data_IF_714167573187
#
_entry.id   IF_714167573187
#
_cell.length_a   1.000
_cell.length_b   1.000
_cell.length_c   1.000
_cell.angle_alpha   90.00
_cell.angle_beta   90.00
_cell.angle_gamma   90.00
#
_symmetry.space_group_name_H-M   'P 1'
#
loop_
_entity.id
_entity.type
_entity.pdbx_description
1 polymer ?
#
# COMPACT_ATOMS: atom_id res chain seq x y z
N UNK A 1 7.52 20.64 4.80
CA UNK A 1 5.92 20.78 4.20
C UNK A 1 5.48 19.11 4.16
N UNK A 2 4.48 18.91 4.42
CA UNK A 2 4.30 17.51 4.82
C UNK A 2 3.64 16.88 3.38
N UNK A 3 3.86 15.98 2.85
CA UNK A 3 3.76 14.96 1.29
C UNK A 3 2.21 15.04 0.83
N UNK A 4 1.27 14.80 1.65
CA UNK A 4 0.25 15.21 1.76
C UNK A 4 -0.49 16.22 0.98
N UNK A 5 0.07 17.43 2.06
CA UNK A 5 -0.14 18.97 1.63
C UNK A 5 0.67 19.91 0.08
N UNK A 6 1.41 19.06 -0.14
CA UNK A 6 1.95 19.28 -1.39
C UNK A 6 1.37 19.14 -2.60
N UNK A 7 0.87 19.98 -3.34
CA UNK A 7 0.16 20.58 -4.76
C UNK A 7 1.76 20.37 -5.54
N UNK A 8 1.24 19.14 -6.29
CA UNK A 8 2.25 19.52 -7.64
C UNK A 8 1.81 19.78 -8.68
N UNK A 9 1.02 20.61 -8.78
CA UNK A 9 0.61 21.66 -9.64
C UNK A 9 1.45 23.13 -10.21
N UNK A 10 2.18 23.34 -8.76
CA UNK A 10 2.86 24.44 -8.55
C UNK A 10 4.26 24.94 -8.98
N UNK A 11 4.40 23.22 -9.67
CA UNK A 11 6.06 23.32 -9.97
C UNK A 11 6.29 22.57 -11.72
N UNK A 12 6.43 22.89 -12.84
CA UNK A 12 7.51 22.55 -13.66
C UNK A 12 6.38 21.80 -14.44
N UNK A 13 6.50 22.06 -16.11
CA UNK A 13 6.22 21.92 -17.20
C UNK A 13 6.26 20.08 -17.27
N UNK A 14 4.58 19.78 -17.45
CA UNK A 14 4.03 18.60 -17.51
C UNK A 14 3.94 17.63 -18.68
N UNK A 15 5.04 17.34 -18.87
CA UNK A 15 5.33 16.30 -20.00
C UNK A 15 5.94 14.79 -18.64
N UNK A 16 6.40 14.81 -17.47
CA UNK A 16 6.70 13.75 -16.79
C UNK A 16 5.61 13.07 -16.78
N UNK A 17 5.01 11.75 -17.00
CA UNK A 17 4.04 10.93 -17.23
C UNK A 17 3.80 10.66 -15.22
N UNK A 18 2.85 10.44 -14.61
CA UNK A 18 3.06 10.21 -13.63
C UNK A 18 2.76 8.74 -13.77
N UNK A 19 4.11 8.13 -13.32
CA UNK A 19 3.83 6.79 -13.35
C UNK A 19 3.16 6.29 -12.35
N UNK A 20 2.39 5.07 -12.63
CA UNK A 20 1.80 4.05 -11.53
C UNK A 20 1.54 3.15 -11.65
N UNK A 21 1.19 1.98 -10.98
CA UNK A 21 0.83 0.67 -11.36
C UNK A 21 -1.14 0.26 -10.85
N UNK A 22 -1.37 -0.46 -12.00
CA UNK A 22 -2.42 -0.58 -11.94
C UNK A 22 -2.66 -2.36 -11.18
N UNK A 23 -3.05 -2.53 -10.08
CA UNK A 23 -3.27 -3.72 -9.80
C UNK A 23 -4.77 -4.66 -10.01
N UNK A 24 -5.34 -5.31 -9.85
CA UNK A 24 -6.50 -6.15 -10.41
C UNK A 24 -7.32 -6.95 -9.63
N UNK A 25 -6.04 -6.81 -8.16
CA UNK A 25 -6.99 -7.52 -6.84
C UNK A 25 -6.72 -9.35 -7.01
N UNK A 26 -5.45 -9.50 -8.00
CA UNK A 26 -4.86 -10.96 -8.13
C UNK A 26 -3.55 -10.90 -8.31
N UNK A 27 -2.90 -9.65 -8.87
CA UNK A 27 -1.00 -8.96 -8.78
C UNK A 27 -0.90 -8.96 -7.53
N UNK A 28 0.96 -8.70 -7.49
CA UNK A 28 1.58 -8.41 -6.39
C UNK A 28 2.95 -8.27 -7.04
N UNK A 29 3.79 -6.86 -6.31
CA UNK A 29 4.98 -6.60 -6.79
C UNK A 29 5.83 -6.93 -5.46
N UNK A 30 6.97 -7.43 -6.24
CA UNK A 30 7.71 -8.00 -4.71
C UNK A 30 9.03 -6.97 -5.70
N UNK A 31 9.26 -5.69 -4.72
CA UNK A 31 10.03 -4.20 -4.17
C UNK A 31 11.06 -4.39 -3.96
N UNK A 32 11.40 -5.35 -2.83
CA UNK A 32 13.19 -5.56 -2.17
C UNK A 32 12.88 -7.05 -1.83
N UNK A 33 13.56 -8.00 -1.62
CA UNK A 33 13.35 -9.37 -1.02
C UNK A 33 14.03 -9.57 0.37
N UNK A 34 14.79 -8.33 0.75
CA UNK A 34 15.35 -8.40 1.84
C UNK A 34 15.25 -7.08 2.51
N UNK A 35 14.38 -6.49 2.15
CA UNK A 35 13.99 -4.91 2.71
C UNK A 35 13.72 -4.76 4.27
N UNK A 36 14.33 -3.91 4.86
CA UNK A 36 14.50 -3.58 6.61
C UNK A 36 13.62 -2.27 6.70
N UNK A 37 13.56 -2.26 7.47
CA UNK A 37 12.14 -1.19 8.37
C UNK A 37 13.17 -0.90 9.84
N UNK A 38 13.42 0.45 10.23
CA UNK A 38 14.39 0.55 11.56
C UNK A 38 13.36 1.43 12.00
N UNK A 39 13.51 2.21 13.11
CA UNK A 39 12.93 3.25 14.05
C UNK A 39 12.41 4.61 13.48
N UNK A 40 13.24 4.60 11.79
CA UNK A 40 12.57 5.70 11.49
C UNK A 40 11.95 5.14 10.14
N UNK A 41 10.89 5.45 9.71
CA UNK A 41 10.49 4.65 8.24
C UNK A 41 9.23 5.26 7.86
N UNK A 42 9.69 6.27 6.56
CA UNK A 42 8.14 6.93 6.23
C UNK A 42 7.46 6.29 4.69
N UNK A 43 6.65 6.20 4.65
CA UNK A 43 5.67 5.81 3.37
C UNK A 43 5.02 6.67 2.70
N UNK A 44 5.00 6.96 1.54
CA UNK A 44 4.04 8.47 0.89
C UNK A 44 3.68 7.60 -0.15
N UNK A 45 2.46 7.66 -0.90
CA UNK A 45 1.91 7.42 -1.93
C UNK A 45 0.17 7.90 -2.19
N UNK A 46 0.22 7.60 -3.41
CA UNK A 46 -1.21 7.91 -4.03
C UNK A 46 -2.42 7.09 -4.42
N UNK A 47 -3.81 6.83 -3.97
CA UNK A 47 -4.01 5.61 -4.12
C UNK A 47 -5.40 5.63 -4.64
N UNK A 48 -6.13 4.96 -5.74
CA UNK A 48 -7.60 5.18 -5.94
C UNK A 48 -7.84 3.45 -6.39
N UNK A 49 -9.09 3.51 -5.56
CA UNK A 49 -9.83 2.16 -5.33
C UNK A 49 -11.53 2.36 -5.55
N UNK A 50 -12.40 1.49 -5.92
CA UNK A 50 -13.23 1.25 -5.32
C UNK A 50 -13.42 -0.45 -4.30
N UNK A 51 -12.52 -1.06 -4.01
CA UNK A 51 -12.66 -2.00 -3.27
C UNK A 51 -12.90 -1.71 -2.29
N UNK A 52 -13.50 -2.56 -1.49
CA UNK A 52 -13.57 -1.95 0.21
C UNK A 52 -12.41 -3.26 0.99
N UNK A 53 -11.38 -3.94 1.08
CA UNK A 53 -10.59 -4.76 1.53
C UNK A 53 -10.21 -4.94 0.38
N UNK A 54 -8.34 -5.11 0.96
CA UNK A 54 -6.95 -5.27 -0.36
C UNK A 54 -6.05 -4.96 0.77
N UNK A 55 -5.05 -5.91 0.52
CA UNK A 55 -3.85 -5.66 0.87
C UNK A 55 -3.00 -4.64 -0.20
N UNK A 56 -2.34 -3.33 0.40
CA UNK A 56 -1.70 -2.23 -0.17
C UNK A 56 0.13 -2.70 -0.37
N UNK A 57 0.90 -2.71 0.94
CA UNK A 57 2.00 -3.00 1.50
C UNK A 57 1.94 -4.40 2.69
N UNK A 58 3.07 -4.80 2.64
CA UNK A 58 3.20 -5.81 3.27
C UNK A 58 5.14 -6.57 3.55
N UNK A 59 5.28 -6.08 4.53
CA UNK A 59 7.02 -6.66 5.42
C UNK A 59 6.55 -8.06 5.96
N UNK A 60 6.92 -8.42 6.00
CA UNK A 60 6.90 -10.30 7.01
C UNK A 60 8.17 -10.60 7.74
N UNK A 61 8.89 -10.55 8.84
CA UNK A 61 10.03 -11.09 9.34
C UNK A 61 9.21 -12.08 10.67
N UNK A 62 9.04 -13.43 10.28
CA UNK A 62 8.41 -14.24 10.54
C UNK A 62 9.02 -15.11 12.16
N UNK A 63 10.91 -14.25 12.16
CA UNK A 63 11.86 -14.40 13.71
C UNK A 63 12.56 -13.25 13.84
N UNK A 64 11.80 -12.37 14.41
CA UNK A 64 11.16 -12.53 15.83
C UNK A 64 9.34 -12.48 15.81
N UNK A 65 9.29 -12.83 14.49
CA UNK A 65 7.61 -12.06 14.61
C UNK A 65 7.50 -11.10 14.71
N UNK A 66 7.65 -10.60 13.59
CA UNK A 66 7.58 -9.08 13.07
C UNK A 66 7.04 -8.45 11.60
N UNK A 67 6.16 -7.33 11.42
CA UNK A 67 6.02 -7.13 10.34
C UNK A 67 5.08 -5.96 9.80
N UNK A 68 5.06 -5.02 9.08
CA UNK A 68 4.59 -4.01 8.84
C UNK A 68 3.38 -4.03 7.80
N UNK A 69 2.22 -3.89 7.70
CA UNK A 69 1.39 -3.82 7.05
C UNK A 69 0.49 -2.79 6.56
N UNK A 70 0.42 -2.01 5.36
CA UNK A 70 -0.71 -1.54 5.09
C UNK A 70 -2.33 -2.12 4.46
N UNK A 71 -3.27 -1.86 4.72
CA UNK A 71 -4.68 -2.51 4.48
C UNK A 71 -5.37 -1.97 4.64
N UNK A 72 -6.55 -1.83 3.52
CA UNK A 72 -8.27 -1.85 3.81
C UNK A 72 -8.81 -3.17 4.02
N UNK A 73 -9.62 -2.61 5.12
CA UNK A 73 -10.21 -3.45 5.93
C UNK A 73 -11.81 -2.85 6.20
N UNK A 74 -12.72 -3.15 5.82
CA UNK A 74 -14.39 -2.86 5.81
C UNK A 74 -14.38 -1.43 5.37
N UNK A 75 -13.70 -0.92 4.34
CA UNK A 75 -13.33 0.62 3.72
C UNK A 75 -12.86 1.46 4.72
N UNK A 76 -11.98 1.16 6.04
CA UNK A 76 -11.21 1.99 6.58
C UNK A 76 -9.91 1.32 6.11
N UNK A 77 -8.57 2.47 5.94
CA UNK A 77 -7.43 2.03 6.10
C UNK A 77 -6.90 1.99 7.21
N UNK A 78 -6.24 0.97 7.59
CA UNK A 78 -5.19 0.38 8.89
C UNK A 78 -3.53 0.58 8.35
N UNK A 79 -2.71 0.82 8.84
CA UNK A 79 -1.44 0.75 9.12
C UNK A 79 -1.07 0.04 10.41
N UNK A 80 -0.59 -1.21 10.01
CA UNK A 80 -0.31 -1.78 11.40
C UNK A 80 1.20 -2.52 11.54
N UNK A 81 1.58 -2.60 12.89
CA UNK A 81 3.20 -2.86 12.84
C UNK A 81 2.54 -4.39 14.15
N UNK A 82 4.22 -5.21 13.76
CA UNK A 82 3.93 -5.93 14.90
C UNK A 82 4.92 -5.90 15.08
N UNK A 83 5.52 -6.47 16.30
CA UNK A 83 7.20 -6.55 16.97
C UNK A 83 7.50 -6.80 18.07
N UNK A 84 8.44 -7.95 17.65
CA UNK A 84 8.67 -9.37 18.21
C UNK A 84 7.33 -9.39 18.99
N UNK A 85 6.18 -10.02 18.16
CA UNK A 85 4.60 -10.08 18.44
C UNK A 85 3.62 -9.27 18.88
N UNK A 86 4.58 -7.83 19.51
CA UNK A 86 3.72 -6.77 20.56
C UNK A 86 2.91 -5.98 18.43
N UNK A 87 1.79 -6.18 18.48
CA UNK A 87 0.76 -5.60 17.82
C UNK A 87 0.14 -4.06 17.98
N UNK A 88 0.16 -3.40 17.54
CA UNK A 88 -0.54 -1.77 17.26
C UNK A 88 -0.96 -1.35 16.12
N UNK A 89 -1.52 -0.91 16.08
CA UNK A 89 -2.45 0.03 14.66
C UNK A 89 -2.80 1.32 14.89
N UNK A 90 -2.95 1.74 14.01
CA UNK A 90 -4.18 3.59 13.31
C UNK A 90 -4.66 2.18 12.29
N UNK A 91 -5.96 3.11 12.34
CA UNK A 91 -7.13 3.36 11.27
C UNK A 91 -7.76 4.78 11.14
N UNK A 92 -8.70 4.78 9.62
CA UNK A 92 -9.46 5.94 9.99
C UNK A 92 -10.56 5.96 10.83
N UNK A 93 -11.08 6.56 10.81
CA UNK A 93 -12.66 6.74 11.56
C UNK A 93 -13.43 6.99 10.32
N UNK A 94 -13.62 6.68 8.55
CA UNK A 94 -14.14 6.90 7.68
C UNK A 94 -15.43 6.03 8.05
N UNK A 95 -16.91 7.21 7.98
CA UNK A 95 -18.14 6.50 7.92
C UNK A 95 -18.45 6.66 6.27
N UNK A 96 -18.75 5.28 5.50
CA UNK A 96 -19.13 5.47 4.34
C UNK A 96 -17.73 5.37 3.04
N UNK A 97 -18.07 5.58 2.27
CA UNK A 97 -16.56 5.29 1.43
C UNK A 97 -15.81 6.32 0.71
N UNK A 98 -15.66 6.57 1.82
CA UNK A 98 -14.43 8.10 1.11
C UNK A 98 -13.27 7.86 1.22
N UNK A 99 -12.85 6.48 1.33
CA UNK A 99 -11.69 6.10 0.55
C UNK A 99 -11.63 5.01 -0.85
N UNK A 100 -12.83 4.51 -0.86
CA UNK A 100 -13.51 3.76 -1.95
C UNK A 100 -14.59 4.28 -2.63
N UNK A 101 -14.05 5.75 -3.01
CA UNK A 101 -14.95 6.46 -4.16
C UNK A 101 -14.19 6.21 -5.48
N UNK A 102 -13.08 5.92 -5.86
CA UNK A 102 -12.68 5.83 -7.29
C UNK A 102 -12.25 7.17 -7.29
N UNK A 103 -11.71 8.17 -6.28
CA UNK A 103 -10.70 8.97 -6.31
C UNK A 103 -9.43 9.10 -6.14
N UNK A 104 -8.56 9.44 -6.39
CA UNK A 104 -6.79 9.76 -5.67
C UNK A 104 -7.28 10.32 -4.06
N UNK A 105 -6.53 9.78 -3.57
CA UNK A 105 -6.27 9.98 -1.91
C UNK A 105 -4.64 10.03 -1.69
N UNK A 106 -4.73 10.88 -0.94
CA UNK A 106 -2.57 11.24 -0.75
C UNK A 106 -2.46 10.23 0.84
N UNK A 107 -1.87 9.22 0.79
CA UNK A 107 -1.49 8.59 2.03
C UNK A 107 0.06 8.83 2.35
N UNK A 108 0.23 9.39 3.69
CA UNK A 108 1.61 9.06 4.57
C UNK A 108 1.44 8.35 5.96
N UNK A 109 2.31 7.75 5.94
CA UNK A 109 2.35 6.91 7.19
C UNK A 109 4.15 6.86 7.28
N UNK A 110 4.00 7.19 8.93
CA UNK A 110 5.53 7.55 9.28
C UNK A 110 5.39 6.03 10.58
N UNK A 111 6.85 5.41 11.11
CA UNK A 111 6.79 5.01 12.13
C UNK A 111 8.11 5.61 12.60
N UNK A 112 7.94 6.34 13.77
CA UNK A 112 9.34 7.28 14.21
C UNK A 112 9.69 6.18 15.86
N UNK A 113 10.14 5.81 16.00
CA UNK A 113 9.87 4.59 17.16
C UNK A 113 9.09 3.67 17.11
N UNK A 114 8.70 4.33 18.52
CA UNK A 114 7.30 3.09 19.08
C UNK A 114 5.96 4.38 18.57
N UNK A 115 6.02 5.45 17.83
CA UNK A 115 4.85 6.18 17.16
C UNK A 115 4.81 5.60 15.69
N UNK A 116 3.45 5.38 15.42
CA UNK A 116 2.95 4.74 14.21
C UNK A 116 1.96 6.21 13.82
N UNK A 117 2.02 7.02 13.01
CA UNK A 117 1.17 8.09 12.29
C UNK A 117 0.54 7.72 10.92
N UNK A 118 -0.26 8.17 10.31
CA UNK A 118 -0.91 8.21 9.36
C UNK A 118 -2.07 9.54 9.33
N UNK A 119 -1.61 9.69 7.45
CA UNK A 119 -1.87 11.37 7.34
C UNK A 119 -3.17 10.78 6.18
N UNK A 120 -4.13 10.71 5.63
CA UNK A 120 -5.02 10.21 4.40
C UNK A 120 -5.52 11.65 4.26
N UNK A 121 -5.27 12.28 2.88
CA UNK A 121 -5.23 13.79 2.81
C UNK A 121 -5.28 14.35 3.88
N UNK A 122 -6.14 15.22 4.60
CA UNK A 122 -6.09 16.22 4.99
C UNK A 122 -6.50 16.34 6.68
N UNK A 123 -6.69 14.57 7.18
CA UNK A 123 -6.73 14.15 8.45
C UNK A 123 -5.28 13.45 9.03
N UNK A 124 -5.15 13.51 10.09
CA UNK A 124 -4.05 13.04 10.85
C UNK A 124 -4.94 12.02 12.17
N UNK A 125 -4.06 10.57 12.23
CA UNK A 125 -4.24 9.85 12.90
C UNK A 125 -2.76 8.70 13.40
N UNK A 126 -2.71 8.74 14.83
CA UNK A 126 -1.51 8.32 15.64
C UNK A 126 -1.79 7.31 16.68
N UNK A 127 -1.01 6.40 16.75
CA UNK A 127 -0.81 5.51 17.77
C UNK A 127 0.36 5.10 18.47
N UNK A 128 0.92 5.31 19.72
CA UNK A 128 2.22 4.67 20.37
C UNK A 128 1.72 3.64 21.17
N UNK A 129 2.98 2.29 21.05
CA UNK A 129 2.46 1.43 21.80
C UNK A 129 4.17 1.17 22.87
N UNK A 130 3.90 1.41 24.02
CA UNK A 130 4.98 1.62 24.96
C UNK A 130 5.56 0.39 25.18
N UNK A 131 5.56 -0.59 25.27
CA UNK A 131 5.89 -1.73 25.06
C UNK A 131 6.82 -2.00 24.20
N UNK A 132 6.70 -0.93 22.94
CA UNK A 132 7.95 -1.24 21.65
C UNK A 132 9.06 -0.34 21.70
N UNK A 133 9.97 -0.67 22.21
CA UNK A 133 11.48 0.36 22.44
C UNK A 133 12.85 0.78 21.27
N UNK A 134 12.40 -0.28 20.17
CA UNK A 134 13.39 -0.73 18.88
C UNK A 134 12.63 -1.03 17.90
N UNK A 135 12.97 -0.98 16.26
CA UNK A 135 12.08 -1.66 15.75
C UNK A 135 13.54 -2.11 14.67
N UNK A 136 13.57 -3.20 14.30
CA UNK A 136 14.18 -3.94 13.30
C UNK A 136 12.99 -4.88 12.85
N UNK A 137 12.52 -4.68 11.44
CA UNK A 137 11.75 -5.67 10.91
C UNK A 137 12.24 -6.30 9.22
N UNK A 138 12.63 -7.09 9.66
CA UNK A 138 13.10 -7.47 7.90
C UNK A 138 12.86 -8.83 7.05
N UNK A 139 12.48 -8.12 5.98
CA UNK A 139 11.68 -8.84 5.39
C UNK A 139 11.54 -8.86 3.79
N UNK A 140 10.71 -9.57 3.07
CA UNK A 140 10.20 -9.09 1.73
C UNK A 140 9.64 -8.18 1.74
N UNK A 141 9.87 -6.91 1.02
CA UNK A 141 8.49 -5.81 1.14
C UNK A 141 7.54 -6.10 -0.46
N UNK A 142 6.53 -6.64 -0.33
CA UNK A 142 5.39 -6.76 -1.24
C UNK A 142 4.47 -5.86 -1.46
N UNK A 143 3.73 -5.47 -2.88
CA UNK A 143 2.78 -4.03 -2.91
C UNK A 143 1.77 -5.24 -3.60
N UNK A 144 0.40 -4.57 -3.05
CA UNK A 144 -0.90 -5.05 -3.67
C UNK A 144 -1.11 -6.38 -3.44
N UNK A 145 -0.30 -7.09 -2.94
CA UNK A 145 -0.90 -8.80 -2.24
C UNK A 145 0.59 -9.55 -1.99
N UNK A 146 0.75 -10.66 -1.57
CA UNK A 146 1.97 -11.05 -1.74
C UNK A 146 2.16 -12.58 -2.22
N UNK A 147 3.39 -12.99 -2.18
CA UNK A 147 3.45 -14.49 -2.78
C UNK A 147 3.02 -15.70 -1.73
N UNK A 148 1.94 -16.57 -2.80
CA UNK A 148 1.55 -17.96 -1.62
C UNK A 148 2.77 -18.90 -1.61
N UNK A 149 3.78 -18.22 -1.77
CA UNK A 149 5.02 -19.09 -0.69
C UNK A 149 5.40 -18.78 0.44
N UNK A 150 4.61 -17.12 0.78
CA UNK A 150 4.87 -16.50 2.01
C UNK A 150 2.98 -17.01 2.84
N UNK A 151 2.62 -17.14 3.93
CA UNK A 151 1.51 -17.69 4.54
C UNK A 151 1.65 -16.52 5.40
N UNK A 152 0.83 -15.12 5.51
CA UNK A 152 0.65 -13.88 6.47
C UNK A 152 0.43 -14.84 7.87
N UNK A 153 0.87 -14.48 9.11
CA UNK A 153 -0.45 -14.57 10.26
C UNK A 153 -1.08 -13.85 10.23
N UNK A 154 -2.51 -14.36 11.26
CA UNK A 154 -3.32 -13.24 10.99
C UNK A 154 -2.68 -12.03 11.96
N UNK A 155 -2.03 -12.44 13.06
CA UNK A 155 -1.20 -10.92 13.59
C UNK A 155 -0.83 -9.74 12.47
N UNK A 156 -0.32 -10.29 11.72
CA UNK A 156 0.18 -9.35 10.42
C UNK A 156 -0.70 -8.85 9.46
N UNK A 157 -1.66 -9.84 8.93
CA UNK A 157 -1.95 -9.03 8.02
C UNK A 157 -4.06 -9.38 8.10
N UNK A 158 -5.14 -8.60 8.37
CA UNK A 158 -6.26 -8.89 9.21
C UNK A 158 -7.34 -9.19 7.06
N UNK A 159 -7.08 -9.37 6.08
CA UNK A 159 -7.43 -9.91 4.67
C UNK A 159 -6.85 -10.59 4.21
N UNK A 160 -7.51 -11.32 3.47
CA UNK A 160 -6.75 -12.43 2.51
C UNK A 160 -7.03 -11.39 1.05
N UNK A 161 -7.33 -10.17 0.57
CA UNK A 161 -8.06 -9.78 -0.20
C UNK A 161 -6.82 -9.34 -0.77
N UNK A 162 -6.25 -8.96 -2.23
CA UNK A 162 -5.12 -8.75 -2.63
C UNK A 162 -5.91 -7.30 -3.27
N UNK A 163 -4.51 -5.90 -3.43
CA UNK A 163 -5.82 -5.12 -3.71
C UNK A 163 -6.15 -4.58 -4.94
N UNK A 164 -7.21 -4.14 -5.51
CA UNK A 164 -7.73 -3.84 -6.83
C UNK A 164 -7.99 -2.06 -6.60
N UNK A 165 -6.83 -1.87 -7.10
CA UNK A 165 -7.05 -0.67 -7.80
C UNK A 165 -5.52 0.12 -8.28
N UNK A 166 -5.30 1.21 -8.33
CA UNK A 166 -4.09 2.31 -8.64
C UNK A 166 -3.14 2.42 -7.85
N UNK A 167 -1.80 2.60 -8.19
CA UNK A 167 -0.71 3.16 -7.31
C UNK A 167 0.08 4.13 -7.66
N UNK A 168 0.23 5.44 -7.20
CA UNK A 168 1.47 6.20 -8.08
C UNK A 168 1.82 6.84 -6.82
N UNK A 169 3.37 7.76 -7.57
CA UNK A 169 3.80 8.59 -6.98
C UNK A 169 4.50 7.81 -4.99
N UNK A 170 4.52 6.34 -5.55
CA UNK A 170 5.33 5.97 -4.24
C UNK A 170 6.62 6.42 -3.92
N UNK A 171 6.50 6.68 -2.58
CA UNK A 171 7.85 6.83 -2.15
C UNK A 171 8.58 6.19 -0.40
N UNK A 172 9.79 5.55 -0.68
CA UNK A 172 9.63 4.97 0.86
C UNK A 172 10.93 5.47 1.25
N UNK A 173 11.32 5.81 2.67
CA UNK A 173 12.41 7.22 2.55
C UNK A 173 12.87 7.81 2.03
N UNK A 174 11.68 8.90 1.46
CA UNK A 174 12.04 9.67 0.26
C UNK A 174 12.48 9.13 -0.76
N UNK A 175 12.34 8.29 -1.17
CA UNK A 175 13.41 7.35 -2.45
C UNK A 175 12.18 7.36 -3.50
N UNK A 176 12.20 7.80 -4.07
CA UNK A 176 10.86 7.33 -5.41
C UNK A 176 11.45 5.74 -5.72
N UNK A 177 10.30 5.07 -5.65
CA UNK A 177 10.16 3.81 -6.92
C UNK A 177 10.00 3.93 -8.07
N UNK A 178 11.03 3.50 -8.51
CA UNK A 178 11.29 3.31 -9.75
C UNK A 178 10.11 1.78 -10.41
N UNK A 179 8.77 1.80 -11.35
CA UNK A 179 8.62 0.70 -11.27
C UNK A 179 8.92 -0.03 -12.43
N UNK A 180 10.43 0.50 -13.05
CA UNK A 180 10.70 -0.37 -14.16
C UNK A 180 11.92 -0.69 -14.18
N UNK A 181 12.66 0.05 -12.92
CA UNK A 181 14.60 -0.57 -12.59
C UNK A 181 14.53 -1.50 -12.56
N UNK A 182 15.17 -2.43 -12.74
CA UNK A 182 16.46 -3.87 -12.98
C UNK A 182 15.73 -4.56 -11.20
N UNK A 183 16.08 -3.65 -10.40
CA UNK A 183 16.44 -3.62 -9.08
C UNK A 183 15.44 -3.53 -7.99
N UNK A 184 14.29 -3.10 -8.62
CA UNK A 184 13.18 -3.17 -7.94
C UNK A 184 12.29 -3.74 -9.31
N UNK A 185 12.52 -5.44 -9.78
CA UNK A 185 12.09 -6.32 -10.55
C UNK A 185 10.69 -6.61 -9.65
N UNK A 186 9.72 -6.27 -9.77
CA UNK A 186 8.50 -6.94 -9.29
C UNK A 186 9.19 -8.27 -10.22
N UNK A 187 9.02 -9.29 -9.28
CA UNK A 187 8.82 -10.30 -9.95
C UNK A 187 7.52 -10.91 -10.30
N UNK A 188 7.52 -10.20 -11.94
CA UNK A 188 6.13 -11.01 -12.26
C UNK A 188 6.21 -12.14 -12.64
N UNK A 189 6.13 -13.25 -11.32
CA UNK A 189 5.91 -14.42 -12.04
C UNK A 189 4.52 -14.61 -10.48
N UNK A 190 2.95 -14.71 -10.99
CA UNK A 190 2.38 -15.32 -12.15
C UNK A 190 1.60 -14.18 -12.35
N UNK A 191 1.58 -13.96 -14.04
CA UNK A 191 0.90 -14.15 -14.89
C UNK A 191 0.23 -12.36 -15.49
N UNK A 192 0.58 -11.99 -16.39
CA UNK A 192 -0.40 -11.31 -17.27
C UNK A 192 -0.92 -10.14 -17.76
N UNK A 193 -1.06 -9.23 -16.64
CA UNK A 193 -1.79 -7.85 -16.69
C UNK A 193 -1.59 -6.97 -16.05
N UNK A 194 -0.08 -7.29 -15.18
CA UNK A 194 0.40 -5.31 -14.95
C UNK A 194 0.94 -4.57 -15.76
N UNK A 195 -0.34 -3.90 -16.04
CA UNK A 195 -0.06 -2.54 -17.01
C UNK A 195 0.56 -1.86 -16.49
N UNK A 196 1.65 -1.45 -17.05
CA UNK A 196 2.51 -0.05 -16.40
C UNK A 196 1.68 0.78 -17.23
N UNK A 197 0.45 1.71 -16.85
CA UNK A 197 0.27 2.78 -17.74
C UNK A 197 0.57 3.94 -17.38
N UNK A 198 1.15 5.15 -18.29
CA UNK A 198 1.38 6.47 -18.20
C UNK A 198 -0.19 6.66 -17.80
N UNK A 199 -0.43 6.93 -16.60
CA UNK A 199 -1.67 7.22 -16.16
C UNK A 199 -1.92 8.72 -16.29
N UNK A 200 -3.14 9.16 -17.21
CA UNK A 200 -3.69 10.08 -17.34
C UNK A 200 -3.34 10.99 -16.27
N UNK A 201 -3.44 12.33 -16.12
CA UNK A 201 -3.69 13.37 -15.19
C UNK A 201 -4.78 13.56 -14.61
N UNK A 202 -5.10 14.34 -13.58
CA UNK A 202 -6.49 13.91 -13.19
C UNK A 202 -7.90 14.40 -13.58
N UNK A 203 -7.86 14.85 -14.93
CA UNK A 203 -9.33 14.99 -15.73
C UNK A 203 -9.94 13.71 -15.93
N UNK A 204 -8.81 12.44 -15.81
CA UNK A 204 -9.60 11.11 -16.67
C UNK A 204 -10.58 10.25 -15.48
N UNK A 205 -11.62 10.26 -16.15
CA UNK A 205 -12.63 9.29 -14.85
C UNK A 205 -13.24 7.93 -15.23
N UNK A 206 -12.43 7.50 -16.33
CA UNK A 206 -12.35 6.51 -16.56
C UNK A 206 -12.22 5.13 -15.55
N UNK A 207 -13.13 4.35 -15.17
CA UNK A 207 -12.60 3.05 -14.60
C UNK A 207 -13.03 1.79 -15.94
N UNK A 208 -12.16 0.61 -15.72
CA UNK A 208 -12.91 -0.26 -17.09
C UNK A 208 -13.52 -1.10 -16.00
N UNK A 209 -14.96 -1.38 -16.11
CA UNK A 209 -15.34 -2.16 -15.27
C UNK A 209 -15.15 -3.80 -15.14
N UNK A 210 -14.81 -4.47 -13.81
CA UNK A 210 -13.89 -5.56 -13.63
C UNK A 210 -15.06 -6.64 -15.05
N UNK A 211 -14.56 -7.72 -15.22
CA UNK A 211 -15.41 -8.49 -15.83
C UNK A 211 -16.44 -9.21 -15.16
N UNK A 212 -17.49 -9.15 -15.62
CA UNK A 212 -18.58 -9.75 -14.86
C UNK A 212 -18.23 -11.57 -14.83
N UNK A 213 -18.45 -11.86 -13.52
CA UNK A 213 -18.33 -13.51 -13.31
C UNK A 213 -19.05 -13.82 -14.24
N UNK A 214 -19.09 -14.77 -15.16
CA UNK A 214 -19.95 -15.85 -15.89
C UNK A 214 -20.34 -16.92 -14.65
N UNK A 215 -21.93 -17.01 -14.34
CA UNK A 215 -22.24 -18.37 -13.52
C UNK A 215 -22.14 -19.26 -14.59
N UNK A 216 -21.61 -20.59 -14.58
CA UNK A 216 -22.12 -21.62 -15.10
C UNK A 216 -22.94 -21.88 -14.24
N UNK A 217 -24.42 -22.15 -15.10
CA UNK A 217 -25.43 -23.22 -14.79
C UNK A 217 -25.04 -24.53 -15.24
N UNK A 218 -25.27 -25.24 -13.97
CA UNK A 218 -24.97 -26.84 -15.24
C UNK A 218 -26.32 -27.67 -14.95
N UNK A 219 -26.81 -27.90 -16.06
CA UNK A 219 -27.38 -28.58 -15.93
C UNK A 219 -27.76 -30.18 -15.16
#
# INVERSE_FOLDING_TARGET
>A
MDYCDYNESSSVNYLNSIQGIQFDGQSYALYDPNFKINDSFVINFQMKTLAHDGIILWVDDPLPESSFTIEIQNRQLIARAVVNGQPYSVRTDFTKNRLCDGVWHCIQIRLEGSLLSMKVDKRHYSKSETRVHSIDIRGPLFIGGYSEKYSPSYLSVRTNYFFNGNIRNLKINEQKIDWLAPRHTAVIREFYNLTTKIMPSKNDRSFPNSPAKKSTING
#
